data_IF_729251948183
#
_entry.id   IF_729251948183
#
_cell.length_a   1.000
_cell.length_b   1.000
_cell.length_c   1.000
_cell.angle_alpha   90.00
_cell.angle_beta   90.00
_cell.angle_gamma   90.00
#
_symmetry.space_group_name_H-M   'P 1'
#
loop_
_entity.id
_entity.type
_entity.pdbx_description
1 polymer ?
#
# COMPACT_ATOMS: atom_id res chain seq x y z
N UNK A 1 8.15 6.63 -17.23
CA UNK A 1 6.80 7.19 -17.33
C UNK A 1 5.79 6.55 -15.99
N UNK A 2 6.25 5.04 -15.64
CA UNK A 2 5.25 4.22 -14.48
C UNK A 2 5.66 4.37 -13.65
N UNK A 3 7.51 4.07 -13.63
CA UNK A 3 8.28 4.35 -12.50
C UNK A 3 8.00 5.49 -11.57
N UNK A 4 8.29 6.48 -12.18
CA UNK A 4 8.22 8.11 -11.88
C UNK A 4 7.08 8.49 -11.01
N UNK A 5 5.37 8.05 -11.99
CA UNK A 5 4.11 8.23 -10.56
C UNK A 5 4.35 7.54 -9.53
N UNK A 6 4.88 5.98 -9.46
CA UNK A 6 5.16 4.88 -8.27
C UNK A 6 6.39 6.10 -7.44
N UNK A 7 7.08 6.23 -7.73
CA UNK A 7 8.45 6.86 -6.49
C UNK A 7 7.41 8.23 -6.00
N UNK A 8 6.26 8.94 -7.22
CA UNK A 8 6.04 10.53 -6.73
C UNK A 8 4.79 9.83 -5.42
N UNK A 9 4.36 8.75 -5.91
CA UNK A 9 3.17 8.10 -5.21
C UNK A 9 3.43 7.87 -3.68
N UNK A 10 5.01 7.05 -3.50
CA UNK A 10 5.16 6.76 -2.05
C UNK A 10 6.07 8.07 -1.29
N UNK A 11 6.85 8.71 -1.84
CA UNK A 11 6.83 10.27 -1.44
C UNK A 11 5.77 11.02 -1.06
N UNK A 12 5.11 11.31 -1.76
CA UNK A 12 3.79 12.12 -1.36
C UNK A 12 2.90 11.25 0.10
N UNK A 13 3.06 9.74 0.21
CA UNK A 13 2.44 9.35 1.16
C UNK A 13 3.25 9.45 2.24
N UNK A 14 4.58 9.03 1.95
CA UNK A 14 5.82 9.21 3.04
C UNK A 14 5.63 10.74 4.16
N UNK A 15 5.53 11.63 3.31
CA UNK A 15 5.67 13.10 3.18
C UNK A 15 4.32 13.45 3.94
N UNK A 16 3.02 12.80 3.24
CA UNK A 16 1.61 13.12 4.70
C UNK A 16 1.07 12.31 5.41
N UNK A 17 2.25 11.17 5.87
CA UNK A 17 2.40 9.71 6.78
C UNK A 17 2.93 10.97 7.96
N UNK A 18 4.23 11.64 7.42
CA UNK A 18 5.18 12.10 8.67
C UNK A 18 4.89 13.83 9.26
N UNK A 19 3.73 14.39 8.15
CA UNK A 19 3.15 15.24 8.88
C UNK A 19 2.16 15.26 9.67
N UNK A 20 1.41 13.86 9.38
CA UNK A 20 0.52 13.61 9.96
C UNK A 20 0.80 12.76 11.49
N UNK A 21 1.76 12.29 11.41
CA UNK A 21 3.15 11.85 12.45
C UNK A 21 2.81 12.32 13.74
N UNK A 22 3.74 13.97 12.93
CA UNK A 22 3.97 15.09 13.56
C UNK A 22 2.80 15.53 14.38
N UNK A 23 1.82 15.85 13.82
CA UNK A 23 0.85 17.10 14.06
C UNK A 23 0.12 16.29 15.35
N UNK A 24 -0.07 14.65 15.44
CA UNK A 24 -0.70 13.39 16.29
C UNK A 24 0.30 13.23 17.45
N UNK A 25 1.27 13.40 17.25
CA UNK A 25 2.60 13.34 18.00
C UNK A 25 3.93 14.37 18.71
N UNK A 26 3.05 15.55 18.78
CA UNK A 26 4.04 16.58 19.37
C UNK A 26 5.09 16.45 20.11
N UNK A 27 6.75 15.97 20.19
CA UNK A 27 7.41 16.09 21.05
C UNK A 27 8.55 17.11 20.72
N UNK A 28 8.78 17.17 22.05
CA UNK A 28 9.52 18.75 22.08
C UNK A 28 11.08 18.34 21.47
N UNK A 29 11.49 19.35 20.72
CA UNK A 29 12.74 19.07 19.32
C UNK A 29 14.31 18.30 20.08
N UNK A 30 14.29 19.24 21.66
CA UNK A 30 15.08 18.74 22.16
C UNK A 30 15.35 17.13 22.84
N UNK A 31 14.40 16.69 22.82
CA UNK A 31 14.33 14.92 23.20
C UNK A 31 14.08 14.21 21.84
N UNK A 32 13.60 15.06 20.73
CA UNK A 32 13.81 14.30 19.98
C UNK A 32 14.92 14.27 19.08
N UNK A 33 15.84 14.89 19.43
CA UNK A 33 17.45 14.89 18.76
C UNK A 33 18.17 14.05 19.41
N UNK A 34 18.08 14.01 20.78
CA UNK A 34 18.54 12.85 21.82
C UNK A 34 18.08 11.65 21.52
N UNK A 35 17.01 11.28 21.36
CA UNK A 35 16.14 10.38 20.86
C UNK A 35 16.64 9.60 19.49
N UNK A 36 16.56 10.55 18.81
CA UNK A 36 17.66 10.24 17.26
C UNK A 36 19.01 9.40 17.75
N UNK A 37 19.90 10.29 18.37
CA UNK A 37 21.21 10.30 18.43
C UNK A 37 21.27 8.34 19.51
N UNK A 38 20.48 8.27 20.08
CA UNK A 38 20.44 7.06 21.00
C UNK A 38 19.62 5.89 19.89
N UNK A 39 18.65 6.04 19.85
CA UNK A 39 18.15 5.46 18.81
C UNK A 39 19.00 4.67 17.54
N UNK A 40 19.38 5.59 17.18
CA UNK A 40 20.11 5.20 15.54
C UNK A 40 21.27 3.93 15.72
N UNK A 41 22.02 4.22 16.80
CA UNK A 41 22.86 3.02 17.09
C UNK A 41 21.81 2.12 17.89
N UNK A 42 20.95 2.10 18.45
CA UNK A 42 20.73 0.78 18.83
C UNK A 42 19.61 0.10 17.77
N UNK A 43 19.16 0.69 17.23
CA UNK A 43 18.07 0.41 16.15
C UNK A 43 18.57 -0.29 14.81
N UNK A 44 19.76 0.04 14.00
CA UNK A 44 20.64 -0.28 13.11
C UNK A 44 20.63 -1.64 13.28
N UNK A 45 21.16 -2.57 14.37
CA UNK A 45 21.19 -3.78 14.43
C UNK A 45 19.91 -4.43 14.81
N UNK A 46 19.04 -4.02 15.73
CA UNK A 46 18.08 -4.44 16.00
C UNK A 46 16.84 -4.12 14.77
N UNK A 47 17.24 -3.41 14.05
CA UNK A 47 16.24 -3.34 12.82
C UNK A 47 16.87 -4.72 11.53
N UNK A 48 18.43 -4.80 11.60
CA UNK A 48 18.48 -5.64 10.39
C UNK A 48 18.01 -7.27 10.54
N UNK A 49 18.03 -7.26 11.90
CA UNK A 49 17.25 -8.86 12.56
C UNK A 49 15.81 -8.69 11.89
N UNK A 50 14.73 -8.09 12.57
CA UNK A 50 13.67 -8.29 12.35
C UNK A 50 13.40 -7.66 10.81
N UNK A 51 14.32 -6.77 10.30
CA UNK A 51 13.97 -6.90 8.59
C UNK A 51 13.95 -7.84 7.91
N UNK A 52 15.13 -8.89 8.33
CA UNK A 52 15.24 -10.41 7.51
C UNK A 52 13.57 -10.93 7.86
N UNK A 53 13.62 -11.14 9.47
CA UNK A 53 12.18 -11.83 9.58
C UNK A 53 10.79 -11.14 8.77
N UNK A 54 11.18 -9.65 8.75
CA UNK A 54 10.00 -9.46 8.29
C UNK A 54 9.78 -9.53 6.92
N UNK A 55 10.44 -9.48 6.02
CA UNK A 55 10.33 -9.86 4.45
C UNK A 55 10.29 -11.73 4.25
N UNK A 56 10.90 -12.13 5.25
CA UNK A 56 10.80 -13.62 5.01
C UNK A 56 9.32 -13.86 4.99
N UNK A 57 8.25 -13.22 5.92
CA UNK A 57 7.34 -13.16 6.99
C UNK A 57 6.02 -12.43 5.26
N UNK A 58 6.52 -11.15 5.22
CA UNK A 58 6.14 -10.55 3.55
C UNK A 58 6.14 -11.99 2.60
N UNK A 59 7.17 -12.08 2.15
CA UNK A 59 7.68 -13.31 0.94
C UNK A 59 6.64 -14.34 0.72
N UNK A 60 6.17 -14.92 2.42
CA UNK A 60 5.48 -16.16 2.36
C UNK A 60 4.18 -15.56 1.87
N UNK A 61 3.72 -14.68 2.98
CA UNK A 61 2.14 -14.17 2.99
C UNK A 61 2.08 -13.49 1.15
N UNK A 62 2.76 -13.12 0.30
CA UNK A 62 2.72 -12.35 -0.54
C UNK A 62 2.59 -13.33 -2.17
N UNK A 63 2.91 -14.54 -1.73
CA UNK A 63 2.35 -15.71 -2.73
C UNK A 63 1.36 -15.88 -2.22
N UNK A 64 0.78 -16.19 -0.65
CA UNK A 64 -0.70 -15.99 -0.48
C UNK A 64 -1.72 -15.25 -1.39
N UNK A 65 -1.00 -14.08 -0.91
CA UNK A 65 -2.01 -12.84 -0.85
C UNK A 65 -1.98 -12.76 -3.06
N UNK A 66 -1.10 -13.05 -3.21
CA UNK A 66 -1.06 -12.76 -4.69
C UNK A 66 -2.01 -13.95 -6.01
N UNK A 67 -2.00 -14.93 -4.50
CA UNK A 67 -3.30 -15.86 -5.27
C UNK A 67 -4.31 -15.70 -4.76
N UNK A 68 -4.71 -15.49 -3.94
CA UNK A 68 -5.64 -14.93 -3.17
C UNK A 68 -6.47 -13.71 -4.37
N UNK A 69 -5.73 -12.51 -4.52
CA UNK A 69 -5.86 -11.27 -5.02
C UNK A 69 -6.12 -12.02 -6.80
N UNK A 70 -5.14 -12.91 -7.15
CA UNK A 70 -5.66 -13.20 -8.66
C UNK A 70 -6.74 -13.71 -8.96
N UNK A 71 -7.17 -14.54 -7.98
CA UNK A 71 -8.53 -14.83 -7.77
C UNK A 71 -10.00 -14.13 -7.27
N UNK A 72 -9.44 -13.26 -6.72
CA UNK A 72 -10.76 -11.58 -6.38
C UNK A 72 -10.30 -10.83 -7.43
N UNK A 73 -9.42 -10.75 -8.25
CA UNK A 73 -9.20 -10.04 -9.74
C UNK A 73 -10.07 -10.45 -10.64
N UNK A 74 -9.80 -11.83 -10.98
CA UNK A 74 -10.68 -12.79 -12.14
C UNK A 74 -12.02 -12.75 -11.62
N UNK A 75 -12.70 -13.14 -10.49
CA UNK A 75 -13.72 -12.58 -10.09
C UNK A 75 -14.50 -11.32 -10.07
N UNK A 76 -13.75 -10.71 -10.06
CA UNK A 76 -14.37 -9.29 -9.60
C UNK A 76 -14.14 -8.69 -11.27
N UNK A 77 -13.16 -8.70 -12.16
CA UNK A 77 -13.47 -8.62 -14.01
C UNK A 77 -14.72 -9.54 -14.24
N UNK A 78 -14.74 -10.65 -14.01
CA UNK A 78 -15.66 -11.40 -14.32
C UNK A 78 -17.38 -11.31 -14.46
N UNK A 79 -17.28 -10.76 -12.39
CA UNK A 79 -18.62 -10.14 -12.55
C UNK A 79 -18.58 -8.57 -13.44
N UNK A 80 -17.65 -8.11 -13.21
CA UNK A 80 -17.61 -6.42 -13.90
C UNK A 80 -17.87 -6.64 -15.56
N UNK A 81 -17.31 -7.50 -15.77
CA UNK A 81 -17.83 -7.71 -17.91
C UNK A 81 -18.99 -8.33 -17.80
N UNK A 82 -19.81 -9.25 -17.35
CA UNK A 82 -20.69 -9.71 -16.97
C UNK A 82 -22.24 -8.62 -17.02
N UNK A 83 -21.78 -7.57 -15.75
CA UNK A 83 -22.40 -6.56 -16.07
C UNK A 83 -22.43 -5.70 -16.73
N UNK A 84 -21.25 -5.37 -16.98
CA UNK A 84 -21.53 -4.32 -18.21
C UNK A 84 -21.64 -4.98 -19.47
N UNK A 85 -21.38 -6.17 -20.08
CA UNK A 85 -22.29 -6.79 -20.96
C UNK A 85 -23.63 -6.71 -20.91
N UNK A 86 -24.34 -7.31 -19.39
CA UNK A 86 -25.83 -6.99 -19.53
C UNK A 86 -26.26 -5.56 -19.46
N UNK A 87 -25.32 -4.63 -19.11
CA UNK A 87 -25.70 -2.92 -19.60
C UNK A 87 -25.81 -2.72 -20.72
N UNK A 88 -24.59 -3.42 -21.18
CA UNK A 88 -24.43 -2.71 -23.35
C UNK A 88 -26.27 -3.39 -23.42
N UNK A 89 -26.80 -4.97 -22.98
CA UNK A 89 -27.77 -5.46 -23.58
C UNK A 89 -28.88 -4.58 -23.35
N UNK A 90 -28.90 -4.26 -21.71
CA UNK A 90 -29.96 -3.36 -21.42
C UNK A 90 -30.21 -1.92 -22.20
N UNK A 91 -28.96 -1.16 -22.68
CA UNK A 91 -28.68 0.18 -23.43
C UNK A 91 -29.54 -0.10 -24.85
N UNK A 92 -29.10 -1.39 -25.64
CA UNK A 92 -29.26 -1.94 -26.89
C UNK A 92 -31.22 -2.06 -26.91
N UNK A 93 -31.55 -2.82 -25.60
CA UNK A 93 -33.14 -2.77 -25.89
C UNK A 93 -33.97 -1.78 -25.46
N UNK A 94 -33.70 -0.45 -25.01
CA UNK A 94 -34.12 0.85 -24.43
C UNK A 94 -34.18 1.75 -25.64
N UNK A 95 -32.99 1.53 -26.64
CA UNK A 95 -32.94 2.56 -27.88
C UNK A 95 -33.91 1.78 -28.84
N UNK A 96 -34.68 0.65 -28.94
CA UNK A 96 -35.21 0.13 -30.12
C UNK A 96 -36.98 0.02 -29.77
N UNK A 97 -37.27 0.23 -28.73
CA UNK A 97 -38.68 1.03 -28.34
C UNK A 97 -39.31 2.22 -28.44
#
# INVERSE_FOLDING_TARGET
>A
MKTDKVILGVLGGLAAGAIMGILFAPDKGEKTRKKIKRKSNDYADDLKDKYETALDTISKKYETLKQEGQDLYIEGKSKFDKTKKELENLDIKNLNN
#
